data_IF_730195511458
#
_entry.id   IF_730195511458
#
_cell.length_a   1.000
_cell.length_b   1.000
_cell.length_c   1.000
_cell.angle_alpha   90.00
_cell.angle_beta   90.00
_cell.angle_gamma   90.00
#
_symmetry.space_group_name_H-M   'P 1'
#
loop_
_entity.id
_entity.type
_entity.pdbx_description
1 polymer ?
#
# COMPACT_ATOMS: atom_id res chain seq x y z
N UNK A 1 50.98 3.92 26.65
CA UNK A 1 50.71 3.29 25.91
C UNK A 1 48.89 3.87 25.38
N UNK A 2 48.20 4.49 25.45
CA UNK A 2 46.94 5.24 25.04
C UNK A 2 46.52 5.18 23.75
N UNK A 3 46.10 4.70 23.06
CA UNK A 3 45.43 4.92 21.81
C UNK A 3 44.91 4.40 20.44
N UNK A 4 43.07 3.80 21.29
CA UNK A 4 42.61 2.97 20.96
C UNK A 4 41.06 2.93 21.69
N UNK A 5 40.83 3.98 21.54
CA UNK A 5 39.31 4.75 22.36
C UNK A 5 38.63 5.47 21.40
N UNK A 6 38.86 5.57 20.44
CA UNK A 6 37.79 6.87 19.80
C UNK A 6 37.02 6.00 18.57
N UNK A 7 37.36 5.12 18.23
CA UNK A 7 36.13 4.70 16.99
C UNK A 7 35.35 3.89 16.82
N UNK A 8 34.45 3.65 18.65
CA UNK A 8 33.52 3.13 18.69
C UNK A 8 32.23 3.75 18.84
N UNK A 9 32.54 5.12 19.11
CA UNK A 9 31.30 6.26 19.18
C UNK A 9 30.72 6.63 17.90
N UNK A 10 31.40 6.48 16.76
CA UNK A 10 31.00 7.43 15.48
C UNK A 10 30.24 5.94 14.83
N UNK A 11 30.84 4.66 15.22
CA UNK A 11 29.51 3.39 14.74
C UNK A 11 28.08 4.08 15.22
N UNK A 12 28.26 3.93 16.86
CA UNK A 12 26.89 3.72 16.75
C UNK A 12 25.72 5.32 16.82
N UNK A 13 26.33 6.58 16.33
CA UNK A 13 25.63 7.84 15.76
C UNK A 13 25.39 7.20 14.59
N UNK A 14 26.18 6.51 13.71
CA UNK A 14 25.96 5.75 12.11
C UNK A 14 24.62 4.90 11.96
N UNK A 15 24.44 3.95 13.29
CA UNK A 15 23.12 3.22 13.17
C UNK A 15 21.70 3.58 13.60
N UNK A 16 21.74 5.06 14.21
CA UNK A 16 20.39 5.46 14.63
C UNK A 16 20.02 6.15 13.07
N UNK A 17 21.08 7.29 12.70
CA UNK A 17 20.34 7.95 11.56
C UNK A 17 20.41 6.61 9.85
N UNK A 18 20.33 5.54 10.31
CA UNK A 18 20.14 4.51 9.12
C UNK A 18 18.58 4.23 8.90
N UNK A 19 18.38 3.81 10.54
CA UNK A 19 17.00 2.79 11.02
C UNK A 19 16.18 4.09 10.74
N UNK A 20 16.15 5.69 11.26
CA UNK A 20 15.53 6.37 10.53
C UNK A 20 15.02 6.96 9.17
N UNK A 21 16.27 6.41 8.63
CA UNK A 21 16.09 6.79 6.79
C UNK A 21 15.09 5.82 6.26
N UNK A 22 15.51 4.19 6.82
CA UNK A 22 14.68 3.44 6.20
C UNK A 22 13.31 3.67 6.49
N UNK A 23 13.03 3.75 7.50
CA UNK A 23 11.58 3.99 8.43
C UNK A 23 10.76 5.27 7.29
N UNK A 24 12.00 6.09 6.93
CA UNK A 24 10.81 7.32 6.55
C UNK A 24 10.61 6.54 4.76
N UNK A 25 11.54 6.09 4.31
CA UNK A 25 11.29 5.11 2.55
C UNK A 25 9.96 4.58 3.05
N UNK A 26 10.16 3.87 3.68
CA UNK A 26 8.53 2.36 4.16
C UNK A 26 7.60 3.38 4.02
N UNK A 27 7.60 4.61 5.15
CA UNK A 27 6.27 5.74 5.14
C UNK A 27 5.67 6.08 3.77
N UNK A 28 6.67 6.58 2.58
CA UNK A 28 7.03 6.81 1.79
C UNK A 28 6.30 5.95 0.47
N UNK A 29 7.04 4.62 0.79
CA UNK A 29 6.41 3.33 0.09
C UNK A 29 4.61 3.12 0.27
N UNK A 30 4.30 3.01 1.87
CA UNK A 30 2.73 2.88 1.93
C UNK A 30 1.90 4.70 1.27
N UNK A 31 2.44 5.69 1.34
CA UNK A 31 1.71 6.42 0.22
C UNK A 31 1.60 5.98 -0.60
N UNK A 32 2.68 5.64 -1.61
CA UNK A 32 2.56 5.02 -3.24
C UNK A 32 1.36 3.91 -2.79
N UNK A 33 1.31 3.01 -2.04
CA UNK A 33 0.19 2.02 -2.31
C UNK A 33 -1.43 2.95 -2.21
N UNK A 34 -1.12 4.23 -0.79
CA UNK A 34 -2.95 4.83 -1.32
C UNK A 34 -3.08 5.38 -2.39
N UNK A 35 -1.61 5.78 -2.82
CA UNK A 35 -1.86 6.44 -4.77
C UNK A 35 -2.34 5.27 -5.51
N UNK A 36 -1.55 3.81 -5.47
CA UNK A 36 -2.21 3.39 -6.59
C UNK A 36 -3.95 2.34 -5.77
N UNK A 37 -3.99 2.89 -4.58
CA UNK A 37 -5.36 2.37 -4.51
C UNK A 37 -6.70 2.94 -4.87
N UNK A 38 -6.08 4.40 -5.04
CA UNK A 38 -7.23 5.67 -5.39
C UNK A 38 -7.01 5.50 -7.61
N UNK A 39 -5.72 5.35 -7.74
CA UNK A 39 -5.53 4.64 -9.32
C UNK A 39 -6.68 3.88 -9.88
N UNK A 40 -6.73 2.65 -8.97
CA UNK A 40 -7.60 1.32 -9.05
C UNK A 40 -9.01 1.61 -9.06
N UNK A 41 -9.67 2.35 -8.14
CA UNK A 41 -10.78 3.02 -7.93
C UNK A 41 -11.03 3.94 -8.64
N UNK A 42 -10.43 4.76 -9.48
CA UNK A 42 -11.01 5.43 -10.28
C UNK A 42 -11.27 4.30 -11.91
N UNK A 43 -10.21 3.93 -11.74
CA UNK A 43 -10.54 3.27 -12.66
C UNK A 43 -11.45 1.96 -13.22
N UNK A 44 -11.89 1.32 -12.14
CA UNK A 44 -12.77 0.39 -11.89
C UNK A 44 -13.92 1.14 -12.01
N UNK A 45 -14.07 2.70 -11.30
CA UNK A 45 -15.60 3.24 -11.17
C UNK A 45 -15.64 4.14 -12.61
N UNK A 46 -14.86 4.55 -12.91
CA UNK A 46 -14.60 5.43 -14.42
C UNK A 46 -15.32 4.27 -15.54
N UNK A 47 -16.58 5.05 -15.87
CA UNK A 47 -17.58 4.48 -17.07
C UNK A 47 -16.60 5.71 -18.30
N UNK A 48 -16.25 5.16 -19.10
CA UNK A 48 -15.63 6.04 -20.36
C UNK A 48 -16.33 4.86 -21.55
N UNK A 49 -16.63 4.26 -21.57
CA UNK A 49 -17.53 3.58 -22.74
C UNK A 49 -16.16 2.70 -23.48
N UNK A 50 -15.15 2.25 -22.73
CA UNK A 50 -13.87 2.24 -23.30
C UNK A 50 -13.64 0.54 -22.97
N UNK A 51 -14.63 -0.25 -22.29
CA UNK A 51 -13.80 -1.33 -21.35
C UNK A 51 -12.61 -2.09 -21.98
N UNK A 52 -11.91 -2.29 -23.84
CA UNK A 52 -10.29 -3.03 -23.44
C UNK A 52 -9.83 -1.80 -23.40
N UNK A 53 -9.42 -0.31 -23.13
CA UNK A 53 -8.76 0.50 -22.54
C UNK A 53 -9.17 0.63 -20.90
N UNK A 54 -9.93 0.29 -20.02
CA UNK A 54 -9.91 -0.49 -18.92
C UNK A 54 -9.51 -1.69 -18.33
N UNK A 55 -9.70 -2.71 -19.68
CA UNK A 55 -8.71 -4.03 -19.42
C UNK A 55 -7.28 -4.41 -19.29
N UNK A 56 -6.88 -2.79 -20.26
CA UNK A 56 -5.25 -2.99 -20.28
C UNK A 56 -4.88 -2.47 -19.03
N UNK A 57 -5.55 -1.08 -18.56
CA UNK A 57 -5.46 -0.47 -17.04
C UNK A 57 -5.07 -1.01 -16.25
N UNK A 58 -6.79 -2.03 -15.91
CA UNK A 58 -6.55 -2.65 -14.70
C UNK A 58 -5.98 -3.94 -14.85
N UNK A 59 -5.09 -4.19 -16.20
CA UNK A 59 -3.91 -5.23 -16.51
C UNK A 59 -2.93 -5.02 -15.73
N UNK A 60 -2.36 -3.83 -16.16
CA UNK A 60 -1.27 -2.86 -15.52
C UNK A 60 -0.97 -2.60 -14.10
N UNK A 61 -2.42 -2.33 -13.56
CA UNK A 61 -2.69 -2.07 -12.05
C UNK A 61 -2.66 -3.25 -11.28
N UNK A 62 -2.52 -4.58 -11.92
CA UNK A 62 -2.42 -5.85 -11.57
C UNK A 62 -1.02 -6.18 -10.90
N UNK A 63 -0.14 -6.22 -12.26
CA UNK A 63 1.46 -6.65 -11.91
C UNK A 63 2.15 -5.85 -10.77
N UNK A 64 1.41 -4.34 -10.75
CA UNK A 64 1.65 -3.16 -9.54
C UNK A 64 0.91 -3.80 -8.50
N UNK A 65 0.24 -4.46 -8.62
CA UNK A 65 -0.40 -4.98 -7.31
C UNK A 65 0.27 -6.27 -6.43
N UNK A 66 0.37 -6.84 -7.81
CA UNK A 66 1.44 -8.30 -7.09
C UNK A 66 2.85 -7.81 -6.36
N UNK A 67 3.29 -6.76 -7.02
CA UNK A 67 4.66 -6.15 -6.39
C UNK A 67 4.42 -5.48 -5.05
N UNK A 68 3.27 -4.86 -4.68
CA UNK A 68 2.95 -4.26 -3.48
C UNK A 68 2.34 -5.47 -2.64
N UNK A 69 1.87 -6.16 -3.03
CA UNK A 69 1.33 -7.24 -2.08
C UNK A 69 2.37 -8.09 -1.20
N UNK A 70 3.41 -8.33 -2.00
CA UNK A 70 4.63 -8.64 -1.08
C UNK A 70 5.54 -7.62 -0.47
N UNK A 71 5.19 -6.79 -0.46
CA UNK A 71 5.93 -5.70 0.19
C UNK A 71 5.67 -4.68 0.74
N UNK A 72 4.03 -4.84 1.18
CA UNK A 72 2.80 -4.13 1.76
C UNK A 72 2.93 -4.35 3.41
N UNK A 73 3.28 -5.71 3.74
CA UNK A 73 3.49 -6.59 4.85
C UNK A 73 4.50 -5.60 5.13
N UNK A 74 5.88 -6.03 4.59
CA UNK A 74 7.28 -5.30 5.26
C UNK A 74 6.83 -3.55 5.36
N UNK A 75 6.36 -2.83 4.69
CA UNK A 75 6.00 -1.73 5.05
C UNK A 75 5.36 -1.18 6.02
N UNK A 76 4.20 -1.88 6.11
CA UNK A 76 3.55 -1.79 7.59
C UNK A 76 4.28 -1.63 8.89
N UNK A 77 4.99 -2.46 8.72
CA UNK A 77 5.84 -3.21 10.22
C UNK A 77 6.36 -1.30 10.42
N UNK A 78 6.57 -0.41 9.37
CA UNK A 78 7.07 0.85 9.55
C UNK A 78 6.21 1.40 10.28
N UNK A 79 5.11 1.75 10.69
CA UNK A 79 3.71 1.93 11.22
C UNK A 79 2.98 1.06 12.15
N UNK A 80 2.99 0.10 11.96
CA UNK A 80 2.42 -0.54 13.19
C UNK A 80 3.39 -2.06 13.74
N UNK A 81 2.35 -2.63 14.56
CA UNK A 81 3.50 -3.77 14.99
C UNK A 81 2.88 -4.82 14.58
N UNK A 82 3.14 -6.18 14.13
CA UNK A 82 2.76 -7.16 13.78
C UNK A 82 1.90 -7.88 14.45
N UNK A 83 1.76 -8.00 15.12
CA UNK A 83 0.81 -8.39 16.43
C UNK A 83 -0.63 -7.78 16.60
N UNK A 84 -0.47 -6.36 15.65
CA UNK A 84 -1.81 -5.95 16.21
C UNK A 84 -2.97 -6.09 15.05
N UNK A 85 -4.07 -6.51 15.21
CA UNK A 85 -5.31 -6.69 14.59
C UNK A 85 -5.11 -5.59 13.25
N UNK A 86 -4.85 -4.21 13.40
CA UNK A 86 -4.59 -3.51 12.28
C UNK A 86 -4.05 -4.31 10.86
N UNK A 87 -2.37 -4.48 11.65
CA UNK A 87 -1.64 -4.64 10.66
C UNK A 87 -2.45 -6.22 10.00
N UNK A 88 -3.07 -7.14 10.33
CA UNK A 88 -3.58 -8.16 10.07
C UNK A 88 -4.91 -7.82 9.07
N UNK A 89 -5.42 -6.82 9.49
CA UNK A 89 -6.83 -6.46 8.66
C UNK A 89 -6.52 -5.64 7.56
N UNK A 90 -5.36 -4.71 7.96
CA UNK A 90 -5.21 -4.20 6.38
C UNK A 90 -4.11 -4.93 5.47
N UNK A 91 -3.47 -5.68 5.70
CA UNK A 91 -2.95 -6.59 4.92
C UNK A 91 -4.30 -7.68 4.04
N UNK A 92 -5.39 -8.00 4.83
CA UNK A 92 -6.37 -8.88 4.69
C UNK A 92 -7.02 -7.90 2.99
N UNK A 93 -7.34 -6.61 4.19
CA UNK A 93 -8.06 -5.96 3.17
C UNK A 93 -7.31 -5.65 1.54
N UNK A 94 -6.57 -5.64 1.91
CA UNK A 94 -5.34 -5.32 0.85
C UNK A 94 -4.81 -6.44 -0.57
N UNK A 95 -5.53 -7.72 0.24
CA UNK A 95 -5.50 -8.89 -0.65
C UNK A 95 -6.56 -9.39 -1.10
N UNK A 96 -7.51 -9.11 -0.28
CA UNK A 96 -8.89 -9.16 -1.42
C UNK A 96 -9.43 -8.05 -2.00
N UNK A 97 -8.72 -7.15 -2.20
CA UNK A 97 -8.91 -6.00 -3.04
C UNK A 97 -8.68 -6.28 -4.58
N UNK A 98 -7.08 -7.49 -4.25
CA UNK A 98 -6.28 -7.29 -4.96
C UNK A 98 -6.97 -9.06 -5.82
N UNK A 99 -7.87 -9.64 -5.06
CA UNK A 99 -8.84 -11.03 -5.63
C UNK A 99 -9.90 -10.20 -6.59
N UNK A 100 -10.73 -9.84 -5.93
CA UNK A 100 -11.39 -9.01 -6.46
C UNK A 100 -11.49 -8.00 -7.81
N UNK A 101 -10.34 -7.53 -7.60
CA UNK A 101 -9.94 -7.00 -8.98
C UNK A 101 -9.12 -8.07 -9.96
N UNK A 102 -8.86 -8.86 -9.80
CA UNK A 102 -8.69 -10.49 -10.77
C UNK A 102 -9.92 -10.69 -11.31
N UNK A 103 -10.80 -11.30 -10.24
CA UNK A 103 -12.25 -11.66 -10.78
C UNK A 103 -12.98 -10.40 -11.76
N UNK A 104 -12.84 -8.89 -12.01
CA UNK A 104 -13.15 -7.89 -12.03
C UNK A 104 -12.67 -7.90 -13.91
N UNK A 105 -11.48 -8.17 -13.58
CA UNK A 105 -10.30 -8.12 -14.95
C UNK A 105 -10.98 -9.76 -15.54
N UNK A 106 -10.96 -10.74 -14.93
CA UNK A 106 -12.08 -12.23 -15.61
C UNK A 106 -13.35 -11.55 -16.68
N UNK A 107 -14.26 -10.82 -15.64
CA UNK A 107 -15.45 -10.45 -16.28
C UNK A 107 -15.43 -9.49 -17.72
N UNK A 108 -14.03 -8.38 -17.62
CA UNK A 108 -13.82 -7.70 -18.59
C UNK A 108 -13.28 -8.22 -19.86
N UNK A 109 -13.23 -9.41 -19.66
CA UNK A 109 -12.37 -10.42 -20.60
C UNK A 109 -13.32 -11.00 -21.45
N UNK A 110 -14.05 -11.66 -20.56
CA UNK A 110 -15.35 -12.36 -20.91
C UNK A 110 -16.53 -11.76 -22.14
N UNK A 111 -17.04 -10.49 -21.43
CA UNK A 111 -17.66 -9.22 -22.27
C UNK A 111 -16.87 -8.07 -22.35
N UNK A 112 -16.04 -8.16 -23.65
CA UNK A 112 -15.48 -6.79 -24.32
C UNK A 112 -16.13 -5.57 -24.75
N UNK A 113 -17.22 -5.78 -24.60
CA UNK A 113 -18.39 -4.94 -25.58
C UNK A 113 -19.47 -4.62 -23.99
N UNK A 114 -19.35 -5.06 -23.16
CA UNK A 114 -20.79 -5.39 -21.77
C UNK A 114 -19.46 -4.84 -20.42
N UNK A 115 -19.73 -3.72 -20.14
CA UNK A 115 -19.80 -3.69 -18.49
C UNK A 115 -19.72 -5.13 -17.61
N UNK A 116 -18.64 -5.11 -16.53
CA UNK A 116 -19.02 -6.31 -16.03
C UNK A 116 -20.40 -6.16 -15.07
N UNK A 117 -21.43 -6.92 -15.21
CA UNK A 117 -22.99 -6.91 -14.28
C UNK A 117 -22.29 -7.33 -12.49
N UNK A 118 -21.19 -7.59 -12.61
CA UNK A 118 -20.83 -7.98 -10.92
C UNK A 118 -20.73 -6.77 -10.31
N UNK A 119 -22.49 -6.74 -9.39
CA UNK A 119 -22.40 -5.25 -8.71
C UNK A 119 -21.92 -5.58 -7.41
N UNK A 120 -21.85 -6.72 -6.90
CA UNK A 120 -21.07 -7.09 -5.51
C UNK A 120 -19.63 -6.38 -5.79
N UNK A 121 -18.58 -7.23 -6.61
CA UNK A 121 -17.40 -7.13 -6.50
C UNK A 121 -17.20 -5.11 -6.53
N UNK A 122 -18.06 -4.63 -7.74
CA UNK A 122 -17.81 -2.78 -7.59
C UNK A 122 -18.32 -2.39 -6.45
N UNK A 123 -19.59 -2.87 -5.65
CA UNK A 123 -19.41 -2.44 -4.10
C UNK A 123 -18.45 -2.45 -3.32
N UNK A 124 -17.94 -4.11 -3.39
CA UNK A 124 -16.65 -4.16 -2.32
C UNK A 124 -15.93 -3.26 -2.72
N UNK A 125 -15.15 -3.34 -4.41
CA UNK A 125 -14.11 -2.60 -4.25
C UNK A 125 -14.52 -0.84 -4.08
N UNK A 126 -15.28 -0.26 -4.53
CA UNK A 126 -15.93 1.04 -3.65
C UNK A 126 -15.94 1.41 -2.01
N UNK A 127 -16.19 0.07 -1.43
CA UNK A 127 -16.27 0.14 0.09
C UNK A 127 -14.99 -0.07 0.56
N UNK A 128 -14.07 -0.78 0.09
CA UNK A 128 -13.17 -1.56 0.84
C UNK A 128 -12.00 -0.46 0.45
N UNK A 129 -11.70 0.34 -0.85
CA UNK A 129 -10.65 1.06 -1.43
C UNK A 129 -10.61 2.17 -0.37
N UNK A 130 -11.40 2.57 -0.57
CA UNK A 130 -11.65 4.33 0.62
C UNK A 130 -11.14 3.48 2.24
N UNK A 131 -11.89 2.85 2.64
CA UNK A 131 -11.54 2.53 4.26
C UNK A 131 -9.89 1.95 3.81
N UNK A 132 -8.75 0.98 3.03
CA UNK A 132 -7.80 1.01 3.26
C UNK A 132 -7.16 2.55 3.23
N UNK A 133 -7.54 2.94 2.57
CA UNK A 133 -6.79 4.14 1.95
C UNK A 133 -6.65 4.95 3.28
N UNK A 134 -7.93 5.26 3.82
CA UNK A 134 -7.93 6.52 5.47
C UNK A 134 -7.28 5.37 6.12
N UNK A 135 -7.28 4.31 6.51
CA UNK A 135 -6.11 3.48 7.33
C UNK A 135 -4.71 3.59 7.57
N UNK A 136 -3.91 3.89 5.92
CA UNK A 136 -3.06 3.65 5.02
C UNK A 136 -2.55 4.99 5.66
N UNK A 137 -3.46 6.47 5.33
CA UNK A 137 -3.15 7.71 5.82
C UNK A 137 -3.07 8.13 7.33
N UNK A 138 -3.70 7.55 8.38
CA UNK A 138 -4.07 7.83 9.74
C UNK A 138 -2.70 7.05 10.21
N UNK A 139 -2.44 5.91 9.54
CA UNK A 139 -1.33 5.30 10.66
C UNK A 139 0.25 5.67 10.10
N UNK A 140 0.22 6.24 8.82
CA UNK A 140 1.27 7.05 8.16
C UNK A 140 1.53 8.32 9.25
N UNK A 141 0.43 9.35 9.23
CA UNK A 141 0.48 10.47 10.06
C UNK A 141 0.99 10.14 11.12
N UNK A 142 0.25 9.00 12.14
CA UNK A 142 0.57 9.08 13.65
C UNK A 142 2.14 8.77 12.97
N UNK A 143 2.86 7.98 13.03
CA UNK A 143 3.72 7.37 12.61
C UNK A 143 4.74 8.53 12.49
N UNK A 144 4.72 9.54 11.69
CA UNK A 144 5.39 10.71 10.98
C UNK A 144 5.69 11.17 12.48
N UNK A 145 3.84 11.80 12.72
CA UNK A 145 3.88 12.94 14.43
C UNK A 145 4.83 12.40 15.43
N UNK A 146 4.53 10.57 15.71
CA UNK A 146 6.02 10.45 16.47
C UNK A 146 7.48 10.49 16.44
N UNK A 147 7.66 10.51 15.04
CA UNK A 147 8.80 10.65 14.52
C UNK A 147 9.44 12.13 14.81
N UNK A 148 8.30 13.18 14.60
CA UNK A 148 8.67 14.37 15.17
C UNK A 148 9.19 14.79 16.28
N UNK A 149 8.65 14.22 17.25
CA UNK A 149 8.47 14.17 18.54
C UNK A 149 9.33 13.90 18.85
N UNK A 150 9.92 12.53 18.71
CA UNK A 150 11.80 12.30 19.06
C UNK A 150 12.30 12.89 18.73
N UNK A 151 12.60 13.52 17.79
CA UNK A 151 13.63 14.69 16.74
C UNK A 151 14.14 15.68 17.74
N UNK A 152 12.94 16.45 18.10
CA UNK A 152 12.87 17.79 18.86
C UNK A 152 12.77 17.33 20.84
#
# INVERSE_FOLDING_TARGET
>A
MIKKMKVSFVFVLLFTSIMFAQNKSHIDSLYQVKNYLLDLRSTVIKNDGNTNEQLIKVAQLMEKGKVYEKQFPIWLKAVLNEDSWHYTEMKRQFTLILQTLALYKSDLKAKPNQRPNNLDDLKFLNNSIPKLVDEIYYYCKLAEEERLKKTH
#
